data_IF_645605536646
#
_entry.id   IF_645605536646
#
_cell.length_a   1.000
_cell.length_b   1.000
_cell.length_c   1.000
_cell.angle_alpha   90.00
_cell.angle_beta   90.00
_cell.angle_gamma   90.00
#
_symmetry.space_group_name_H-M   'P 1'
#
loop_
_entity.id
_entity.type
_entity.pdbx_description
1 polymer ?
#
# COMPACT_ATOMS: atom_id res chain seq x y z
N UNK A 1 25.17 0.85 -16.98
CA UNK A 1 24.71 0.81 -15.25
C UNK A 1 23.30 1.03 -15.25
N UNK A 2 22.36 -0.14 -14.52
CA UNK A 2 21.53 -0.19 -14.28
C UNK A 2 21.23 1.31 -13.67
N UNK A 3 20.77 2.37 -14.23
CA UNK A 3 20.40 3.59 -13.70
C UNK A 3 18.85 3.55 -13.69
N UNK A 4 18.21 3.22 -12.37
CA UNK A 4 17.11 3.85 -12.53
C UNK A 4 16.51 4.99 -11.58
N UNK A 5 15.54 5.72 -12.70
CA UNK A 5 15.35 7.13 -12.24
C UNK A 5 14.25 7.32 -11.64
N UNK A 6 13.85 7.61 -10.23
CA UNK A 6 12.79 7.38 -9.77
C UNK A 6 11.98 8.22 -10.29
N UNK A 7 10.60 7.49 -11.37
CA UNK A 7 9.25 8.09 -11.84
C UNK A 7 9.00 9.97 -11.43
N UNK A 8 8.92 10.78 -12.28
CA UNK A 8 8.24 11.93 -11.14
C UNK A 8 6.64 11.34 -10.68
N UNK A 9 7.10 12.33 -9.48
CA UNK A 9 5.70 11.82 -8.53
C UNK A 9 4.32 11.68 -9.56
N UNK A 10 3.45 10.89 -9.45
CA UNK A 10 2.18 10.91 -9.22
C UNK A 10 1.26 11.91 -9.07
N UNK A 11 0.49 12.62 -9.82
CA UNK A 11 -0.35 13.68 -9.79
C UNK A 11 -1.02 13.12 -8.80
N UNK A 12 -1.65 14.34 -7.77
CA UNK A 12 -2.42 14.13 -6.44
C UNK A 12 -4.04 15.23 -6.97
N UNK A 13 -5.03 14.57 -5.98
CA UNK A 13 -6.14 15.49 -6.35
C UNK A 13 -6.38 15.62 -4.69
N UNK A 14 -7.18 16.31 -3.93
CA UNK A 14 -7.40 16.93 -2.48
C UNK A 14 -6.20 16.99 -1.63
N UNK A 15 -5.43 16.08 -1.22
CA UNK A 15 -4.77 15.70 -0.29
C UNK A 15 -3.25 15.93 -0.92
N UNK A 16 -2.09 16.45 0.01
CA UNK A 16 -0.85 16.69 -0.24
C UNK A 16 -0.32 16.99 1.02
N UNK A 17 0.64 16.59 1.15
CA UNK A 17 2.05 16.84 2.25
C UNK A 17 2.16 18.33 2.70
N UNK A 18 1.78 19.15 1.67
CA UNK A 18 2.09 20.28 1.78
C UNK A 18 1.22 21.52 2.33
N UNK A 19 -0.30 20.51 2.21
CA UNK A 19 -1.26 21.39 2.65
C UNK A 19 -1.69 20.28 3.92
N UNK A 20 -1.16 19.62 4.42
CA UNK A 20 -1.79 18.94 5.68
C UNK A 20 -1.13 19.46 6.51
N UNK A 21 -1.97 20.15 7.79
CA UNK A 21 -2.18 20.55 8.96
C UNK A 21 -1.54 19.04 9.73
N UNK A 22 -0.94 19.52 11.05
CA UNK A 22 -0.76 18.54 12.13
C UNK A 22 -1.52 17.71 12.74
N UNK A 23 -1.52 16.44 13.14
CA UNK A 23 -2.35 15.80 13.91
C UNK A 23 -3.17 16.74 14.79
N UNK A 24 -2.12 17.15 15.44
CA UNK A 24 -3.07 18.01 16.98
C UNK A 24 -3.95 18.93 16.46
N UNK A 25 -4.19 19.27 14.89
CA UNK A 25 -5.31 20.03 14.48
C UNK A 25 -6.22 19.63 13.54
N UNK A 26 -6.14 18.20 13.46
CA UNK A 26 -6.99 17.23 12.51
C UNK A 26 -8.65 17.14 13.13
N UNK A 27 -8.80 17.38 12.29
CA UNK A 27 -10.99 17.62 12.79
C UNK A 27 -11.70 16.62 12.25
N UNK A 28 -12.42 16.06 13.07
CA UNK A 28 -13.03 14.58 12.73
C UNK A 28 -14.02 14.79 11.77
N UNK A 29 -14.75 15.55 11.09
CA UNK A 29 -15.36 15.81 9.89
C UNK A 29 -14.25 15.62 8.41
N UNK A 30 -13.00 16.31 8.97
CA UNK A 30 -11.65 16.16 7.79
C UNK A 30 -11.68 14.37 7.25
N UNK A 31 -11.19 13.75 8.39
CA UNK A 31 -11.52 12.15 8.45
C UNK A 31 -12.21 11.85 8.05
N UNK A 32 -13.68 11.83 8.18
CA UNK A 32 -14.85 11.44 7.59
C UNK A 32 -14.93 11.62 5.81
N UNK A 33 -14.42 12.62 5.45
CA UNK A 33 -14.35 13.10 4.17
C UNK A 33 -13.12 12.37 3.47
N UNK A 34 -12.14 12.41 4.08
CA UNK A 34 -11.24 11.31 3.87
C UNK A 34 -11.43 10.07 3.43
N UNK A 35 -11.92 9.35 4.01
CA UNK A 35 -12.34 7.87 3.60
C UNK A 35 -13.69 7.97 2.87
N UNK A 36 -14.29 9.15 2.44
CA UNK A 36 -15.33 8.85 1.69
C UNK A 36 -14.62 9.16 0.18
N UNK A 37 -13.78 9.57 0.41
CA UNK A 37 -12.84 9.97 -1.39
C UNK A 37 -12.18 8.99 -1.53
N UNK A 38 -12.34 8.04 -0.84
CA UNK A 38 -11.69 6.66 -1.45
C UNK A 38 -12.25 5.82 -1.40
N UNK A 39 -13.60 5.89 -1.57
CA UNK A 39 -15.01 4.83 -1.55
C UNK A 39 -15.16 4.23 -2.80
N UNK A 40 -14.25 3.01 -2.75
CA UNK A 40 -14.29 2.47 -4.36
C UNK A 40 -15.46 1.16 -3.92
N UNK A 41 -16.02 1.26 -2.71
CA UNK A 41 -17.13 0.16 -2.62
C UNK A 41 -18.76 0.45 -2.94
N UNK A 42 -18.62 2.10 -2.60
CA UNK A 42 -19.83 2.84 -2.42
C UNK A 42 -20.96 2.36 -1.67
N UNK A 43 -20.36 1.81 -0.58
CA UNK A 43 -21.29 1.08 0.14
C UNK A 43 -21.33 1.22 1.65
N UNK A 44 -22.48 1.62 2.41
CA UNK A 44 -22.53 2.00 3.44
C UNK A 44 -22.24 0.65 4.85
N UNK A 45 -21.54 -0.29 4.39
CA UNK A 45 -21.24 -1.47 5.10
C UNK A 45 -20.02 -1.21 5.81
N UNK A 46 -19.66 -2.00 6.50
CA UNK A 46 -18.08 -2.46 6.91
C UNK A 46 -17.46 -2.59 5.82
N UNK A 47 -16.53 -2.41 5.39
CA UNK A 47 -15.33 -2.18 4.68
C UNK A 47 -14.05 -1.91 4.86
N UNK A 48 -13.01 -2.63 4.11
CA UNK A 48 -11.59 -2.18 4.06
C UNK A 48 -11.05 -1.89 3.19
N UNK A 49 -10.14 -1.30 2.87
CA UNK A 49 -9.44 -0.97 1.51
C UNK A 49 -8.10 -0.49 2.16
N UNK A 50 -7.05 -2.04 1.61
CA UNK A 50 -5.87 -1.98 1.93
C UNK A 50 -4.76 -1.24 0.44
N UNK A 51 -3.47 -1.06 1.26
CA UNK A 51 -2.73 -0.13 0.14
C UNK A 51 -1.50 -0.26 1.11
N UNK A 52 -0.50 0.04 -0.11
CA UNK A 52 0.99 0.24 0.03
C UNK A 52 1.44 1.55 0.08
N UNK A 53 2.22 2.76 1.28
CA UNK A 53 3.00 3.36 1.44
C UNK A 53 4.53 3.24 1.56
N UNK A 54 5.16 2.97 0.12
CA UNK A 54 6.48 2.43 0.53
C UNK A 54 6.31 1.17 0.78
N UNK A 55 7.28 0.66 1.28
CA UNK A 55 6.73 -0.61 2.27
C UNK A 55 5.92 -0.67 3.51
N UNK A 56 5.55 0.14 3.56
CA UNK A 56 4.68 0.50 5.06
C UNK A 56 2.60 -0.07 4.33
N UNK A 57 2.33 -1.11 5.51
CA UNK A 57 0.77 -1.00 5.05
C UNK A 57 0.22 0.15 5.60
N UNK A 58 -0.73 0.68 4.51
CA UNK A 58 -1.81 1.44 4.90
C UNK A 58 -3.67 0.49 4.84
N UNK A 59 -4.00 0.80 5.72
CA UNK A 59 -5.63 0.39 5.46
C UNK A 59 -6.53 1.89 5.73
N UNK A 60 -7.55 1.79 4.91
CA UNK A 60 -8.55 2.69 4.92
C UNK A 60 -9.63 1.84 5.69
N UNK A 61 -10.23 2.31 7.10
CA UNK A 61 -11.59 1.75 7.65
C UNK A 61 -12.67 2.29 7.32
N UNK A 62 -13.77 2.20 6.86
CA UNK A 62 -14.46 2.36 6.68
C UNK A 62 -16.25 1.90 7.05
N UNK A 63 -16.79 2.42 8.41
CA UNK A 63 -17.84 2.06 8.74
C UNK A 63 -17.80 0.53 9.72
N UNK A 64 -16.43 0.64 10.47
CA UNK A 64 -15.87 -0.44 11.23
C UNK A 64 -17.06 -0.62 12.63
N UNK A 65 -17.74 -1.47 12.41
CA UNK A 65 -18.83 -1.60 13.78
C UNK A 65 -18.54 -2.43 14.81
N UNK A 66 -18.42 -1.78 16.24
CA UNK A 66 -18.14 -2.90 17.40
C UNK A 66 -19.48 -2.73 18.69
N UNK A 67 -19.35 -2.96 20.00
CA UNK A 67 -20.15 -2.61 20.78
C UNK A 67 -19.78 -0.98 21.46
N UNK A 68 -18.80 -0.39 21.04
CA UNK A 68 -18.34 1.16 21.62
C UNK A 68 -19.32 1.79 20.23
N UNK A 69 -19.18 2.05 19.24
CA UNK A 69 -19.76 2.52 17.81
C UNK A 69 -19.28 1.92 16.57
N UNK A 70 -19.28 3.11 15.75
CA UNK A 70 -18.79 2.94 14.63
C UNK A 70 -17.40 3.90 14.39
N UNK A 71 -16.50 3.10 13.68
CA UNK A 71 -15.81 4.23 13.45
C UNK A 71 -14.80 4.14 11.73
N UNK A 72 -14.70 5.50 11.58
CA UNK A 72 -13.77 5.51 9.87
C UNK A 72 -12.57 6.08 10.38
N UNK A 73 -11.10 5.64 9.33
CA UNK A 73 -10.26 6.18 9.82
C UNK A 73 -9.17 5.39 8.47
N UNK A 74 -8.22 5.85 9.08
CA UNK A 74 -6.56 5.16 8.80
C UNK A 74 -5.85 4.39 9.69
N UNK A 75 -5.24 3.22 9.21
CA UNK A 75 -4.27 2.85 10.39
C UNK A 75 -3.16 2.44 9.18
N UNK A 76 -2.18 3.50 9.54
CA UNK A 76 -0.27 2.59 8.62
C UNK A 76 0.33 1.98 10.07
N UNK A 77 0.59 0.99 9.45
CA UNK A 77 2.56 -0.17 9.84
C UNK A 77 3.20 0.57 8.95
N UNK A 78 4.26 1.41 10.03
CA UNK A 78 5.62 1.47 9.55
C UNK A 78 6.48 0.35 9.65
N UNK A 79 6.01 -0.76 8.91
CA UNK A 79 7.06 -2.38 9.23
C UNK A 79 6.50 -2.47 10.77
N UNK A 80 7.52 -3.71 11.33
CA UNK A 80 7.27 -4.25 12.32
C UNK A 80 7.57 -3.10 13.79
N UNK A 81 7.95 -1.41 13.45
CA UNK A 81 8.34 -0.95 14.49
C UNK A 81 7.04 -0.05 15.24
N UNK A 82 6.55 -0.16 14.18
CA UNK A 82 5.06 0.63 15.04
C UNK A 82 3.87 0.87 14.04
N UNK A 83 2.40 1.10 14.79
CA UNK A 83 1.43 1.65 14.06
C UNK A 83 0.91 2.91 14.43
N UNK A 84 0.87 3.30 13.91
CA UNK A 84 -0.11 5.09 13.69
C UNK A 84 -1.71 4.91 13.04
N UNK A 85 -2.62 4.93 14.17
CA UNK A 85 -3.99 5.03 13.58
C UNK A 85 -4.54 6.13 14.13
N UNK A 86 -5.20 6.86 13.38
CA UNK A 86 -5.95 7.99 12.77
C UNK A 86 -7.73 7.91 12.34
N UNK A 87 -8.73 7.79 13.55
CA UNK A 87 -9.93 7.36 13.19
C UNK A 87 -10.94 8.15 14.00
N UNK A 88 -11.77 8.42 13.22
CA UNK A 88 -13.41 9.17 13.74
C UNK A 88 -14.35 7.69 14.25
N UNK A 89 -14.40 8.35 15.12
CA UNK A 89 -15.76 6.84 16.32
C UNK A 89 -16.74 8.00 16.31
N UNK A 90 -17.85 7.19 16.03
CA UNK A 90 -19.13 7.79 16.77
C UNK A 90 -19.09 6.77 17.26
N UNK A 91 -19.83 7.14 18.86
CA UNK A 91 -19.98 6.58 20.09
C UNK A 91 -21.60 5.65 19.72
N UNK A 92 -21.80 4.82 20.00
CA UNK A 92 -23.37 4.04 20.47
C UNK A 92 -23.63 4.84 22.19
N UNK A 93 -24.65 5.57 21.85
CA UNK A 93 -24.90 6.06 23.19
C UNK A 93 -26.84 5.43 23.36
N UNK A 94 -27.41 4.94 24.17
CA UNK A 94 -28.57 4.29 24.16
C UNK A 94 -29.45 6.02 23.87
N UNK A 95 -30.49 5.55 23.48
CA UNK A 95 -31.34 6.81 22.83
C UNK A 95 -32.10 7.63 23.80
N UNK A 96 -32.42 6.75 25.35
CA UNK A 96 -32.97 7.28 26.79
C UNK A 96 -31.66 8.37 26.65
N UNK A 97 -30.59 7.91 26.79
CA UNK A 97 -28.97 8.98 27.44
C UNK A 97 -29.43 10.16 26.18
N UNK A 98 -29.19 10.03 24.89
CA UNK A 98 -29.39 11.06 23.77
C UNK A 98 -30.49 12.25 24.64
N UNK A 99 -31.69 11.58 24.37
CA UNK A 99 -33.13 12.49 25.09
C UNK A 99 -32.45 13.27 26.14
N UNK A 100 -32.11 12.88 27.17
CA UNK A 100 -31.11 12.92 28.74
C UNK A 100 -30.69 14.12 28.35
N UNK A 101 -29.63 14.29 27.25
CA UNK A 101 -28.53 14.79 27.21
C UNK A 101 -29.32 16.29 26.22
N UNK A 102 -30.35 16.00 25.61
CA UNK A 102 -30.93 16.57 24.68
C UNK A 102 -29.82 17.11 23.36
N UNK A 103 -29.54 15.96 23.22
CA UNK A 103 -29.08 15.58 21.83
C UNK A 103 -29.76 14.77 20.77
N UNK A 104 -29.56 15.19 19.60
CA UNK A 104 -29.98 14.10 18.44
C UNK A 104 -28.94 13.30 17.89
N UNK A 105 -28.33 13.39 18.03
CA UNK A 105 -26.88 12.22 17.32
C UNK A 105 -26.13 12.08 18.64
N UNK A 106 -25.39 10.62 18.63
CA UNK A 106 -23.98 11.10 19.91
C UNK A 106 -22.91 11.97 19.27
N UNK A 107 -21.88 11.75 19.78
CA UNK A 107 -20.69 12.58 19.53
C UNK A 107 -19.91 11.86 18.76
N UNK A 108 -19.26 12.75 17.94
CA UNK A 108 -18.07 11.71 17.13
C UNK A 108 -17.05 12.51 17.52
N UNK A 109 -15.46 11.89 17.59
CA UNK A 109 -14.36 12.15 18.15
C UNK A 109 -13.58 11.67 17.35
N UNK A 110 -12.78 12.07 17.22
CA UNK A 110 -11.07 11.99 16.67
C UNK A 110 -10.27 11.38 17.72
N UNK A 111 -9.73 10.08 17.13
CA UNK A 111 -8.84 8.88 17.87
C UNK A 111 -7.73 9.00 17.38
N UNK A 112 -6.16 9.67 17.89
CA UNK A 112 -5.41 9.64 17.20
C UNK A 112 -4.35 8.69 18.04
N UNK A 113 -3.87 7.41 17.85
CA UNK A 113 -3.35 6.73 18.39
C UNK A 113 -1.66 6.17 18.14
N UNK A 114 -0.84 5.72 18.74
CA UNK A 114 0.14 5.63 18.90
C UNK A 114 0.64 3.91 19.26
N UNK A 115 0.89 3.17 18.88
CA UNK A 115 1.58 1.96 19.22
C UNK A 115 2.91 1.30 18.78
N UNK A 116 3.93 1.19 19.80
CA UNK A 116 4.86 0.00 19.32
C UNK A 116 4.29 -0.92 18.85
N UNK A 117 5.48 -1.82 17.86
CA UNK A 117 5.45 -3.16 17.69
C UNK A 117 6.93 -3.94 17.59
N UNK A 118 6.79 -5.17 17.70
CA UNK A 118 7.99 -5.86 17.52
C UNK A 118 8.64 -6.32 18.54
N UNK A 119 9.65 -6.37 18.94
CA UNK A 119 9.78 -7.09 19.90
C UNK A 119 9.82 -6.45 21.59
N UNK A 120 9.42 -5.27 21.86
CA UNK A 120 8.94 -4.48 23.19
C UNK A 120 7.58 -3.69 22.68
N UNK A 121 6.35 -4.53 22.23
CA UNK A 121 4.92 -4.24 22.39
C UNK A 121 4.90 -2.86 22.99
N UNK A 122 4.63 -1.93 23.35
CA UNK A 122 4.13 -0.88 24.42
C UNK A 122 2.31 -1.25 24.29
N UNK A 123 1.70 -0.57 25.61
CA UNK A 123 0.50 -0.22 25.46
C UNK A 123 0.11 1.05 24.23
N UNK A 124 -1.51 0.50 23.67
CA UNK A 124 -1.78 2.03 22.93
C UNK A 124 -1.78 2.97 23.36
N UNK A 125 -1.08 4.38 23.21
CA UNK A 125 -0.88 6.09 23.52
C UNK A 125 -1.87 6.07 22.77
N UNK A 126 -2.10 8.02 23.10
CA UNK A 126 -3.04 8.69 22.24
C UNK A 126 -1.68 10.14 21.88
N UNK A 127 -1.91 10.24 20.85
CA UNK A 127 -1.22 10.93 20.31
C UNK A 127 -1.21 12.70 21.15
N UNK A 128 -1.85 13.10 22.06
CA UNK A 128 -1.83 13.89 22.77
C UNK A 128 -1.40 13.46 23.85
N UNK A 129 -0.71 12.64 24.41
CA UNK A 129 -0.79 12.08 25.47
C UNK A 129 1.16 11.69 25.03
N UNK A 130 1.25 11.93 24.45
CA UNK A 130 2.96 12.14 23.96
C UNK A 130 3.63 13.11 23.89
N UNK A 131 4.61 12.71 25.09
CA UNK A 131 5.93 13.81 25.50
C UNK A 131 6.78 13.86 25.25
N UNK A 132 7.41 12.63 23.72
CA UNK A 132 8.63 12.65 23.16
C UNK A 132 8.40 13.60 22.02
N UNK A 133 9.10 14.69 21.44
CA UNK A 133 9.25 15.88 20.82
C UNK A 133 9.54 15.34 19.49
N UNK A 134 10.09 14.43 19.07
CA UNK A 134 10.76 13.91 18.44
C UNK A 134 10.02 12.69 17.79
N UNK A 135 9.23 12.41 18.87
CA UNK A 135 8.05 11.01 18.38
C UNK A 135 6.90 11.99 17.63
N UNK A 136 6.58 13.09 17.97
CA UNK A 136 5.36 13.72 17.37
C UNK A 136 5.78 14.41 16.33
N UNK A 137 6.89 15.00 16.01
CA UNK A 137 7.29 15.30 14.56
C UNK A 137 7.48 14.13 13.64
N UNK A 138 7.94 12.95 14.13
CA UNK A 138 7.81 11.59 13.27
C UNK A 138 6.09 11.36 12.91
N UNK A 139 6.02 11.25 13.99
CA UNK A 139 3.97 11.36 13.26
C UNK A 139 3.32 11.69 12.22
N UNK A 140 3.66 13.45 12.43
CA UNK A 140 3.01 13.98 12.11
C UNK A 140 3.75 14.62 10.49
N UNK A 141 4.90 13.95 10.51
CA UNK A 141 5.68 13.75 9.02
C UNK A 141 4.93 12.40 8.47
N UNK A 142 4.87 11.55 9.19
CA UNK A 142 4.46 9.81 8.56
C UNK A 142 2.68 10.76 8.18
N UNK A 143 1.88 11.83 8.65
CA UNK A 143 0.83 12.03 8.32
C UNK A 143 1.10 13.00 7.13
N UNK A 144 2.09 13.92 6.63
CA UNK A 144 1.94 13.86 5.59
C UNK A 144 2.17 13.55 4.80
N UNK A 145 3.12 12.23 4.50
CA UNK A 145 3.52 11.04 3.63
C UNK A 145 1.98 10.47 3.53
N UNK A 146 1.25 10.21 4.28
CA UNK A 146 0.10 9.67 4.40
C UNK A 146 -1.46 10.39 3.40
N UNK A 147 -1.09 12.02 3.36
CA UNK A 147 -1.48 12.62 2.96
C UNK A 147 -1.34 12.55 1.16
N UNK A 148 0.07 12.79 0.94
CA UNK A 148 0.60 12.77 -0.88
C UNK A 148 0.04 11.42 -1.31
N UNK A 149 0.09 10.00 -0.73
CA UNK A 149 0.08 8.57 -0.50
C UNK A 149 -2.02 8.56 -1.19
N UNK A 150 -2.65 9.82 -0.30
CA UNK A 150 -4.14 9.29 -0.80
C UNK A 150 -4.47 10.53 -1.30
N UNK A 151 -3.70 11.48 -1.98
CA UNK A 151 -3.66 12.61 -2.47
C UNK A 151 -3.69 11.84 -3.90
N UNK A 152 -2.87 11.11 -4.25
CA UNK A 152 -2.67 10.34 -5.86
C UNK A 152 -3.61 9.46 -5.83
N UNK A 153 -3.97 8.27 -4.56
CA UNK A 153 -5.22 7.75 -4.70
C UNK A 153 -6.13 8.27 -5.10
N UNK A 154 -6.97 9.23 -4.81
CA UNK A 154 -7.84 10.17 -4.84
C UNK A 154 -7.78 10.52 -6.44
N UNK A 155 -6.51 11.35 -7.00
CA UNK A 155 -6.24 11.11 -8.72
C UNK A 155 -6.85 10.13 -9.35
N UNK A 156 -5.63 9.09 -8.79
CA UNK A 156 -6.14 7.55 -9.42
C UNK A 156 -7.79 6.95 -9.69
N UNK A 157 -8.63 7.37 -8.61
CA UNK A 157 -9.82 6.85 -8.80
C UNK A 157 -11.24 7.98 -9.53
N UNK A 158 -10.63 8.81 -9.36
CA UNK A 158 -11.58 10.22 -10.25
C UNK A 158 -11.09 9.90 -11.61
N UNK A 159 -9.65 9.50 -12.16
CA UNK A 159 -9.62 9.66 -13.49
C UNK A 159 -9.51 7.90 -14.20
N UNK A 160 -10.31 6.89 -13.55
CA UNK A 160 -10.18 5.38 -13.98
C UNK A 160 -9.31 5.07 -13.67
N UNK A 161 -8.60 5.34 -12.71
CA UNK A 161 -7.05 4.12 -12.33
C UNK A 161 -6.06 3.89 -13.73
N UNK A 162 -5.58 5.46 -14.05
CA UNK A 162 -4.83 5.27 -15.40
C UNK A 162 -3.69 4.64 -14.95
N UNK A 163 -2.92 4.96 -13.87
CA UNK A 163 -1.95 4.24 -13.86
C UNK A 163 -1.67 2.89 -13.79
N UNK A 164 -2.68 2.09 -13.24
CA UNK A 164 -3.20 0.49 -13.40
C UNK A 164 -3.80 0.63 -14.96
N UNK A 165 -4.39 1.17 -15.71
CA UNK A 165 -4.48 0.63 -17.28
C UNK A 165 -3.30 0.22 -17.67
N UNK A 166 -2.38 1.56 -17.62
CA UNK A 166 -1.32 1.78 -18.15
C UNK A 166 -0.39 0.49 -17.54
N UNK A 167 -0.20 0.23 -16.51
CA UNK A 167 0.03 -1.34 -15.54
C UNK A 167 0.00 -2.75 -17.00
N UNK A 168 -1.25 -2.61 -16.84
CA UNK A 168 -2.08 -3.85 -17.68
C UNK A 168 -1.92 -3.81 -19.28
N UNK A 169 -1.70 -2.64 -19.47
CA UNK A 169 -1.65 -2.02 -20.93
C UNK A 169 0.22 -2.77 -21.25
N UNK A 170 1.03 -2.39 -20.73
CA UNK A 170 2.61 -2.24 -21.13
C UNK A 170 2.87 -3.74 -20.53
N UNK A 171 2.09 -4.47 -19.66
CA UNK A 171 3.09 -5.36 -19.19
C UNK A 171 2.11 -6.49 -19.15
N UNK A 172 2.51 -7.38 -20.63
CA UNK A 172 1.66 -8.39 -21.33
C UNK A 172 1.93 -9.75 -20.74
N UNK A 173 1.42 -10.27 -20.72
CA UNK A 173 1.33 -12.14 -20.63
C UNK A 173 2.82 -12.48 -21.46
N UNK A 174 2.45 -11.94 -22.51
CA UNK A 174 4.08 -12.37 -23.83
C UNK A 174 5.11 -11.66 -23.13
N UNK A 175 4.88 -10.76 -22.83
CA UNK A 175 6.23 -9.60 -22.06
C UNK A 175 6.47 -10.43 -21.01
N UNK A 176 6.05 -11.00 -20.10
CA UNK A 176 6.39 -11.91 -19.08
C UNK A 176 6.82 -13.49 -19.33
N UNK A 177 5.97 -13.95 -20.51
CA UNK A 177 6.92 -15.12 -20.70
C UNK A 177 8.15 -14.61 -21.34
N UNK A 178 8.25 -13.91 -22.29
CA UNK A 178 9.90 -13.13 -23.02
C UNK A 178 10.84 -13.15 -22.22
N UNK A 179 10.59 -12.32 -20.89
CA UNK A 179 11.47 -12.29 -19.35
C UNK A 179 11.56 -13.75 -19.09
N UNK A 180 11.15 -14.53 -18.65
CA UNK A 180 10.99 -15.60 -17.87
C UNK A 180 11.92 -16.59 -18.65
N UNK A 181 11.82 -16.69 -19.99
CA UNK A 181 12.59 -16.98 -21.00
C UNK A 181 14.21 -16.54 -21.07
N UNK A 182 14.32 -15.45 -20.71
CA UNK A 182 15.51 -14.93 -21.42
C UNK A 182 16.68 -16.05 -20.75
N UNK A 183 17.87 -15.94 -21.96
CA UNK A 183 18.52 -16.48 -21.65
C UNK A 183 19.42 -16.61 -20.84
N UNK A 184 19.79 -15.73 -19.64
CA UNK A 184 20.59 -15.41 -18.45
C UNK A 184 20.52 -16.16 -17.66
N UNK A 185 18.94 -16.42 -17.95
CA UNK A 185 18.42 -17.64 -16.30
C UNK A 185 18.79 -18.47 -16.51
N UNK A 186 19.29 -19.06 -17.89
CA UNK A 186 20.23 -20.61 -18.06
C UNK A 186 21.53 -20.57 -17.74
N UNK A 187 21.80 -19.83 -18.03
CA UNK A 187 23.60 -19.87 -18.30
C UNK A 187 24.13 -19.03 -16.81
N UNK A 188 23.29 -18.46 -16.01
CA UNK A 188 23.65 -17.95 -14.66
C UNK A 188 23.51 -18.81 -13.41
N UNK A 189 24.43 -19.14 -12.22
CA UNK A 189 23.93 -19.52 -11.24
C UNK A 189 23.15 -18.77 -10.68
N UNK A 190 22.00 -19.44 -10.12
CA UNK A 190 20.94 -18.51 -9.45
C UNK A 190 20.77 -18.80 -8.24
N UNK A 191 20.31 -17.98 -7.07
CA UNK A 191 20.23 -17.81 -6.23
C UNK A 191 18.34 -18.26 -5.70
N UNK A 192 18.05 -19.04 -4.99
CA UNK A 192 16.57 -19.16 -4.83
C UNK A 192 16.28 -18.67 -3.79
N UNK A 193 14.36 -17.80 -3.73
CA UNK A 193 13.94 -16.55 -3.12
C UNK A 193 12.64 -17.55 -3.00
N UNK A 194 12.12 -18.25 -2.33
CA UNK A 194 10.93 -18.84 -2.61
C UNK A 194 10.79 -19.93 -3.71
N UNK A 195 9.81 -20.08 -4.28
CA UNK A 195 9.28 -20.51 -5.46
C UNK A 195 10.28 -19.70 -6.77
N UNK A 196 11.64 -18.84 -6.54
CA UNK A 196 11.65 -18.00 -7.75
C UNK A 196 13.50 -18.05 -7.14
N UNK A 197 13.99 -17.91 -8.63
CA UNK A 197 15.14 -18.29 -8.77
C UNK A 197 15.82 -16.85 -9.31
N UNK A 198 17.23 -16.92 -8.94
CA UNK A 198 17.29 -15.36 -9.67
C UNK A 198 19.05 -15.04 -9.79
N UNK A 199 19.50 -13.74 -10.01
CA UNK A 199 20.12 -13.28 -9.82
C UNK A 199 20.71 -11.73 -9.36
N UNK A 200 21.41 -11.24 -8.55
CA UNK A 200 21.90 -9.78 -8.11
C UNK A 200 22.95 -9.20 -9.67
N UNK A 201 22.02 -7.97 -9.74
CA UNK A 201 22.77 -7.03 -10.64
C UNK A 201 22.69 -5.71 -10.00
N UNK A 202 23.87 -5.33 -9.26
CA UNK A 202 24.04 -3.72 -8.91
C UNK A 202 22.95 -4.06 -7.92
N UNK A 203 21.70 -3.06 -7.82
CA UNK A 203 21.04 -2.91 -6.11
C UNK A 203 19.70 -3.84 -6.68
N UNK A 204 19.76 -4.35 -7.78
CA UNK A 204 18.60 -5.08 -8.25
C UNK A 204 18.37 -6.66 -8.41
N UNK A 205 17.65 -7.50 -7.80
CA UNK A 205 17.29 -8.57 -7.74
C UNK A 205 16.85 -9.45 -9.05
N UNK A 206 17.09 -10.07 -9.99
CA UNK A 206 16.39 -9.96 -11.08
C UNK A 206 15.80 -11.93 -10.97
N UNK A 207 14.31 -12.21 -10.78
CA UNK A 207 14.38 -13.46 -11.09
C UNK A 207 13.03 -14.19 -11.01
N UNK A 208 12.66 -15.32 -11.39
CA UNK A 208 11.64 -15.74 -12.54
C UNK A 208 11.25 -17.44 -11.50
N UNK A 209 10.18 -17.52 -12.02
CA UNK A 209 9.15 -18.65 -11.64
C UNK A 209 9.01 -19.13 -12.59
N UNK A 210 9.81 -20.17 -12.62
CA UNK A 210 9.61 -21.35 -13.96
C UNK A 210 7.90 -21.35 -13.98
N UNK A 211 6.91 -22.40 -15.25
CA UNK A 211 5.83 -23.35 -15.13
C UNK A 211 6.27 -24.28 -13.96
N UNK A 212 5.45 -24.69 -13.54
CA UNK A 212 5.16 -25.98 -12.96
C UNK A 212 3.58 -26.42 -12.66
N UNK A 213 3.57 -27.89 -12.37
CA UNK A 213 2.03 -28.11 -12.41
C UNK A 213 1.32 -27.49 -11.41
N UNK A 214 2.31 -27.04 -9.81
CA UNK A 214 1.04 -26.15 -9.54
C UNK A 214 0.94 -24.76 -9.81
N UNK A 215 1.75 -24.22 -10.27
CA UNK A 215 1.89 -22.87 -11.13
C UNK A 215 2.00 -23.22 -12.84
N UNK A 216 1.15 -23.38 -13.78
CA UNK A 216 1.27 -23.18 -14.88
C UNK A 216 1.76 -22.47 -15.75
N UNK A 217 1.52 -21.13 -15.57
CA UNK A 217 2.17 -19.66 -15.89
C UNK A 217 3.75 -19.70 -14.90
N UNK A 218 4.39 -18.90 -15.85
CA UNK A 218 5.64 -18.17 -15.61
C UNK A 218 5.60 -16.92 -14.85
N UNK A 219 6.37 -16.16 -14.17
CA UNK A 219 6.33 -15.13 -13.25
C UNK A 219 7.62 -14.76 -13.32
N UNK A 220 7.76 -13.49 -12.90
CA UNK A 220 8.89 -12.91 -12.91
C UNK A 220 9.04 -11.67 -11.54
N UNK A 221 10.19 -12.05 -10.74
CA UNK A 221 9.85 -11.04 -9.67
C UNK A 221 11.42 -9.72 -9.61
N UNK A 222 11.63 -8.89 -9.41
CA UNK A 222 12.38 -7.64 -9.28
C UNK A 222 12.06 -7.21 -7.88
N UNK A 223 13.14 -7.27 -7.11
CA UNK A 223 13.19 -7.30 -5.97
C UNK A 223 14.69 -5.66 -5.92
N UNK A 224 14.50 -5.28 -5.15
CA UNK A 224 15.40 -3.91 -4.97
C UNK A 224 15.44 -3.66 -3.26
N UNK A 225 16.82 -2.75 -3.33
CA UNK A 225 16.80 -2.50 -1.70
C UNK A 225 16.30 -1.17 -1.18
N UNK A 226 15.29 -0.94 -0.59
CA UNK A 226 15.18 -0.17 0.20
C UNK A 226 16.08 0.96 1.19
N UNK A 227 16.34 0.11 1.80
CA UNK A 227 17.86 0.43 2.68
C UNK A 227 18.62 -0.85 3.32
N UNK A 228 19.76 -0.48 4.04
CA UNK A 228 20.30 -1.61 4.28
C UNK A 228 19.65 -3.07 4.71
N UNK A 229 18.45 -3.24 5.29
CA UNK A 229 17.25 -4.28 5.67
C UNK A 229 16.74 -4.93 4.97
N UNK A 230 15.67 -3.71 4.50
CA UNK A 230 15.08 -3.66 3.74
C UNK A 230 14.89 -4.15 2.52
N UNK A 231 14.05 -4.93 1.62
CA UNK A 231 14.68 -5.75 0.16
C UNK A 231 13.39 -5.74 -0.06
N UNK A 232 12.26 -4.87 -0.81
CA UNK A 232 11.00 -4.64 -1.73
C UNK A 232 11.06 -5.86 -3.08
N UNK A 233 9.87 -6.29 -3.15
CA UNK A 233 10.13 -6.82 -4.30
C UNK A 233 8.66 -7.08 -5.06
N UNK A 234 9.10 -6.37 -6.62
CA UNK A 234 6.88 -6.74 -7.23
C UNK A 234 7.75 -7.93 -7.73
N UNK A 235 6.22 -8.29 -7.93
CA UNK A 235 5.65 -9.98 -8.45
C UNK A 235 5.31 -9.59 -9.92
N UNK A 236 5.25 -10.12 -10.58
CA UNK A 236 4.65 -9.78 -12.10
C UNK A 236 3.92 -11.31 -12.08
N UNK A 237 3.13 -11.18 -11.72
CA UNK A 237 2.42 -13.00 -12.11
C UNK A 237 0.93 -13.06 -12.90
N UNK A 238 1.39 -14.27 -13.81
CA UNK A 238 -0.11 -14.23 -14.29
C UNK A 238 -1.08 -15.34 -13.91
N UNK A 239 -2.28 -14.72 -13.86
CA UNK A 239 -3.54 -15.30 -13.14
C UNK A 239 -4.42 -15.75 -14.65
N UNK A 240 -5.18 -17.32 -14.67
CA UNK A 240 -5.98 -17.17 -15.33
C UNK A 240 -7.18 -16.30 -15.19
N UNK A 241 -8.22 -15.80 -15.97
CA UNK A 241 -9.75 -15.77 -15.79
C UNK A 241 -10.26 -16.33 -15.77
N UNK A 242 -11.46 -15.52 -15.51
CA UNK A 242 -12.88 -16.55 -15.87
C UNK A 242 -13.27 -17.37 -17.48
N UNK A 243 -12.35 -16.55 -18.67
CA UNK A 243 -12.51 -16.99 -19.62
C UNK A 243 -11.59 -18.48 -19.60
N UNK A 244 -10.37 -18.62 -18.75
CA UNK A 244 -8.98 -19.09 -18.51
C UNK A 244 -7.81 -18.26 -19.75
N UNK A 245 -8.22 -16.97 -19.81
CA UNK A 245 -6.78 -16.17 -20.66
C UNK A 245 -6.08 -15.91 -19.46
N UNK A 246 -4.91 -15.67 -19.47
CA UNK A 246 -3.60 -15.29 -18.81
C UNK A 246 -3.77 -13.50 -18.64
N UNK A 247 -4.14 -13.12 -17.34
CA UNK A 247 -3.73 -11.97 -17.00
C UNK A 247 -3.11 -11.60 -16.05
N UNK A 248 -2.58 -10.45 -15.65
CA UNK A 248 -1.19 -9.79 -15.38
C UNK A 248 -2.09 -9.49 -13.38
N UNK A 249 -1.46 -10.11 -12.79
CA UNK A 249 -1.74 -9.81 -11.27
C UNK A 249 -0.25 -9.40 -10.63
N UNK A 250 0.00 -8.09 -10.40
CA UNK A 250 0.60 -7.63 -10.02
C UNK A 250 0.77 -7.29 -8.38
N UNK A 251 1.45 -8.13 -7.54
CA UNK A 251 1.61 -7.99 -6.17
C UNK A 251 3.09 -7.56 -5.69
N UNK A 252 2.78 -6.66 -4.69
CA UNK A 252 4.19 -6.46 -3.44
C UNK A 252 4.38 -7.61 -2.63
N UNK A 253 5.79 -7.33 -2.46
CA UNK A 253 6.35 -8.46 -0.95
C UNK A 253 7.36 -7.43 -0.64
N UNK A 254 6.43 -6.79 0.15
CA UNK A 254 7.05 -5.60 1.73
C UNK A 254 8.50 -5.71 1.82
N UNK A 255 8.54 -7.05 2.22
CA UNK A 255 9.96 -7.28 3.10
C UNK A 255 10.10 -9.19 2.04
N UNK A 256 11.57 -9.10 2.56
CA UNK A 256 11.92 -10.30 1.85
C UNK A 256 11.97 -11.22 3.35
N UNK A 257 11.15 -12.34 2.69
CA UNK A 257 10.03 -13.61 3.97
C UNK A 257 8.68 -13.32 4.22
N UNK A 258 8.24 -11.81 3.67
CA UNK A 258 7.10 -11.64 3.97
C UNK A 258 5.86 -12.07 3.04
N UNK A 259 4.64 -11.91 3.25
CA UNK A 259 3.68 -12.57 2.13
C UNK A 259 3.71 -11.72 0.90
N UNK A 260 3.35 -11.74 -0.02
CA UNK A 260 3.13 -11.29 -0.96
C UNK A 260 1.20 -10.91 -1.27
N UNK A 261 1.12 -9.50 -1.43
CA UNK A 261 0.17 -8.67 -1.45
C UNK A 261 -0.18 -7.94 -2.91
N UNK A 262 -1.53 -8.69 -3.20
CA UNK A 262 -2.01 -7.81 -4.29
C UNK A 262 -1.91 -6.66 -4.20
N UNK A 263 -1.07 -5.79 -5.36
CA UNK A 263 -1.48 -4.25 -5.42
C UNK A 263 -2.90 -3.19 -5.81
N UNK A 264 -3.10 -2.51 -5.12
CA UNK A 264 -4.13 -2.10 -5.15
C UNK A 264 -4.22 -0.94 -6.64
N UNK A 265 -5.37 -0.72 -7.45
CA UNK A 265 -5.41 -0.03 -8.37
C UNK A 265 -5.11 1.39 -9.00
N UNK A 266 -5.18 2.11 -7.43
CA UNK A 266 -4.58 3.34 -6.83
C UNK A 266 -3.40 3.29 -6.46
N UNK A 267 -2.71 2.36 -5.86
CA UNK A 267 -1.41 2.30 -5.50
C UNK A 267 -0.31 2.73 -6.54
N UNK A 268 -0.89 4.23 -6.71
CA UNK A 268 -0.09 5.41 -7.69
C UNK A 268 1.31 4.66 -7.65
N UNK A 269 2.09 5.52 -6.77
CA UNK A 269 3.87 5.37 -6.77
C UNK A 269 4.07 3.46 -7.11
N UNK A 270 3.44 2.94 -6.56
CA UNK A 270 3.78 1.48 -6.69
C UNK A 270 3.61 1.23 -8.03
N UNK A 271 2.39 1.45 -8.96
CA UNK A 271 2.47 0.86 -9.96
C UNK A 271 3.18 2.05 -11.13
N UNK A 272 3.84 3.17 -10.67
CA UNK A 272 4.63 3.54 -11.62
C UNK A 272 5.47 3.10 -11.65
N UNK A 273 6.45 2.61 -10.22
CA UNK A 273 7.62 2.27 -9.55
C UNK A 273 7.62 0.58 -10.78
N UNK A 274 6.99 0.27 -10.38
CA UNK A 274 6.11 -1.33 -11.09
C UNK A 274 6.38 -1.32 -12.87
N UNK A 275 5.70 -0.54 -13.06
CA UNK A 275 6.01 -0.50 -14.90
C UNK A 275 7.38 0.54 -15.08
N UNK A 276 8.38 1.29 -14.55
CA UNK A 276 9.78 1.38 -14.92
C UNK A 276 10.53 0.13 -14.48
N UNK A 277 10.62 -0.33 -13.56
CA UNK A 277 11.58 -1.46 -13.05
C UNK A 277 11.27 -2.80 -13.88
N UNK A 278 10.26 -2.82 -14.62
CA UNK A 278 9.96 -3.70 -15.72
C UNK A 278 10.08 -3.60 -17.25
N UNK A 279 10.17 -2.26 -17.15
CA UNK A 279 10.63 -1.56 -18.44
C UNK A 279 12.07 -1.22 -18.66
N UNK A 280 12.73 -1.17 -17.33
CA UNK A 280 14.42 -1.08 -16.95
C UNK A 280 14.79 -3.02 -17.44
N UNK A 281 14.06 -3.88 -16.72
CA UNK A 281 14.49 -5.50 -16.79
C UNK A 281 14.20 -5.80 -18.05
N UNK A 282 13.13 -5.23 -19.16
CA UNK A 282 13.23 -6.11 -20.33
C UNK A 282 14.49 -5.74 -21.17
N UNK A 283 14.89 -4.20 -21.53
CA UNK A 283 15.72 -3.81 -21.64
C UNK A 283 16.90 -4.37 -21.55
N UNK A 284 17.30 -4.54 -20.00
CA UNK A 284 18.12 -5.26 -19.60
C UNK A 284 18.57 -6.22 -19.86
N UNK A 285 17.90 -7.47 -20.37
CA UNK A 285 18.33 -8.78 -19.96
C UNK A 285 17.65 -9.29 -20.81
N UNK A 286 16.76 -8.14 -22.29
CA UNK A 286 16.41 -9.14 -23.51
C UNK A 286 17.03 -8.06 -24.54
N UNK A 287 18.01 -7.59 -24.41
CA UNK A 287 18.80 -6.58 -24.98
C UNK A 287 20.42 -7.12 -24.73
#
# INVERSE_FOLDING_TARGET
MLTYELPEEPEKLYYSAGDAHPLDKLETDKIIQMVIDLDVANSDSEHYVTGWMGLNSVVVVRNYQNKRGTANGFVVNKGDRYRLSIQSIEFRIPKAVLWMSFRRKPRTMELITYETLGDQPSGMQQYRNILDEELLQQLDADWRELNDYLGAACWQLEHGTPLWQQAQQQITPEAISQLADAAIFRTKSLQADGDYAGFWAGEYFFAVRQPTTGNPLPAVQISWREDEKDIGSYQFDLLNDEAGEPKLSLCIRPRKGADSYLLNRFDAHHLQRAIAMFTMTQRYLLT
#
